data_IF_855967807076
#
_entry.id   IF_855967807076
#
_cell.length_a   1.000
_cell.length_b   1.000
_cell.length_c   1.000
_cell.angle_alpha   90.00
_cell.angle_beta   90.00
_cell.angle_gamma   90.00
#
_symmetry.space_group_name_H-M   'P 1'
#
loop_
_entity.id
_entity.type
_entity.pdbx_description
1 polymer ?
#
# COMPACT_ATOMS: atom_id res chain seq x y z
N UNK A 1 3.76 5.92 18.77
CA UNK A 1 3.59 4.36 17.83
C UNK A 1 2.30 3.90 17.39
N UNK A 2 2.19 3.74 16.16
CA UNK A 2 1.06 2.69 15.91
C UNK A 2 1.05 1.67 15.14
N UNK A 3 0.13 0.79 16.05
CA UNK A 3 0.07 -0.43 15.48
C UNK A 3 -0.81 -0.98 14.79
N UNK A 4 -0.35 -1.05 13.70
CA UNK A 4 -1.34 -1.13 11.90
C UNK A 4 -1.38 -2.83 11.83
N UNK A 5 -2.72 -3.40 12.15
CA UNK A 5 -2.60 -4.84 11.61
C UNK A 5 -2.56 -4.90 10.24
N UNK A 6 -1.78 -5.65 9.64
CA UNK A 6 -2.08 -6.13 8.40
C UNK A 6 -2.91 -7.13 8.03
N UNK A 7 -3.57 -7.23 7.07
CA UNK A 7 -4.38 -8.79 6.47
C UNK A 7 -3.27 -8.83 4.81
N UNK A 8 -3.24 -9.42 4.32
CA UNK A 8 -3.10 -10.34 3.29
C UNK A 8 -3.78 -10.90 1.96
N UNK A 9 -4.34 -10.50 1.56
CA UNK A 9 -5.18 -11.08 0.54
C UNK A 9 -4.98 -11.89 -0.69
N UNK A 10 -4.83 -13.48 -0.63
CA UNK A 10 -4.84 -14.31 -1.77
C UNK A 10 -6.66 -14.88 -1.48
N UNK A 11 -6.84 -15.44 -3.06
CA UNK A 11 -7.79 -15.13 -4.04
C UNK A 11 -8.89 -15.47 -3.00
N UNK A 12 -9.06 -14.55 -2.85
CA UNK A 12 -10.48 -13.67 -1.78
C UNK A 12 -10.27 -13.93 -0.44
N UNK A 13 -9.10 -14.59 0.23
CA UNK A 13 -8.94 -15.31 1.59
C UNK A 13 -7.97 -14.59 2.23
N UNK A 14 -8.21 -14.55 3.69
CA UNK A 14 -6.63 -14.03 4.76
C UNK A 14 -5.83 -15.21 4.57
N UNK A 15 -4.75 -14.92 4.09
CA UNK A 15 -3.29 -15.73 4.36
C UNK A 15 -2.29 -15.38 4.89
N UNK A 16 -1.46 -16.18 4.68
CA UNK A 16 0.30 -15.07 5.68
C UNK A 16 1.04 -16.41 4.54
N UNK A 17 1.70 -15.70 3.83
CA UNK A 17 3.05 -16.07 3.17
C UNK A 17 4.27 -16.55 4.09
N UNK A 18 4.85 -17.60 4.09
CA UNK A 18 6.12 -18.31 4.76
C UNK A 18 6.88 -17.27 3.99
N UNK A 19 7.78 -16.48 4.34
CA UNK A 19 9.03 -15.55 3.30
C UNK A 19 8.58 -15.07 2.16
N UNK A 20 7.23 -14.93 2.16
CA UNK A 20 6.82 -14.19 0.81
C UNK A 20 6.46 -15.30 -0.23
N UNK A 21 6.98 -16.63 0.21
CA UNK A 21 6.51 -17.14 -1.01
C UNK A 21 4.94 -17.96 -0.98
N UNK A 22 4.60 -17.96 -2.42
CA UNK A 22 2.93 -17.54 -2.87
C UNK A 22 2.59 -18.84 -2.54
N UNK A 23 3.55 -20.50 -2.96
CA UNK A 23 3.05 -21.75 -2.67
C UNK A 23 3.17 -22.59 -2.14
N UNK A 24 3.68 -21.57 -0.52
CA UNK A 24 3.56 -21.50 0.87
C UNK A 24 2.84 -20.68 1.80
N UNK A 25 1.33 -20.56 1.35
CA UNK A 25 0.20 -20.09 1.79
C UNK A 25 -0.28 -21.15 3.09
N UNK A 26 -0.39 -20.31 4.32
CA UNK A 26 -1.43 -20.41 5.18
C UNK A 26 -2.57 -20.00 5.19
N UNK A 27 -3.74 -20.29 4.77
CA UNK A 27 -5.08 -20.22 4.87
C UNK A 27 -5.35 -19.44 6.37
N UNK A 28 -5.82 -18.44 6.97
CA UNK A 28 -5.68 -17.95 8.26
C UNK A 28 -7.78 -17.61 8.95
N UNK A 29 -7.83 -17.05 7.40
CA UNK A 29 -9.60 -17.32 7.67
C UNK A 29 -10.32 -17.01 6.15
N UNK A 30 -11.30 -17.69 5.77
CA UNK A 30 -11.79 -17.25 4.59
C UNK A 30 -12.78 -16.20 4.66
N UNK A 31 -12.94 -15.73 5.42
CA UNK A 31 -14.05 -15.02 5.72
C UNK A 31 -13.14 -13.39 6.35
N UNK A 32 -12.67 -12.62 4.92
CA UNK A 32 -11.95 -10.81 5.26
C UNK A 32 -12.54 -9.85 5.92
N UNK A 33 -13.97 -10.04 6.07
CA UNK A 33 -14.75 -9.22 6.63
C UNK A 33 -14.50 -9.03 7.95
N UNK A 34 -15.03 -10.59 8.63
CA UNK A 34 -14.64 -10.66 9.68
C UNK A 34 -13.62 -10.50 10.53
N UNK A 35 -12.44 -10.55 9.55
CA UNK A 35 -11.28 -10.90 10.10
C UNK A 35 -10.88 -8.87 10.36
N UNK A 36 -11.52 -8.28 9.44
CA UNK A 36 -11.17 -6.52 9.70
C UNK A 36 -12.01 -6.30 11.15
N UNK A 37 -12.81 -6.85 10.69
CA UNK A 37 -13.91 -6.30 12.25
C UNK A 37 -13.12 -6.48 13.38
N UNK A 38 -13.31 -8.28 13.70
CA UNK A 38 -12.38 -8.60 14.50
C UNK A 38 -10.83 -7.54 15.28
N UNK A 39 -10.31 -6.97 14.13
CA UNK A 39 -9.13 -6.09 14.31
C UNK A 39 -9.43 -4.49 15.29
N UNK A 40 -10.57 -4.14 14.34
CA UNK A 40 -11.14 -2.83 15.14
C UNK A 40 -11.80 -3.08 16.57
N UNK A 41 -12.33 -3.96 16.86
CA UNK A 41 -12.90 -4.53 17.97
C UNK A 41 -11.41 -4.38 18.88
N UNK A 42 -10.31 -4.96 18.69
CA UNK A 42 -9.61 -5.23 19.49
C UNK A 42 -8.45 -4.13 19.65
N UNK A 43 -9.01 -2.86 19.22
CA UNK A 43 -8.68 -1.21 19.01
C UNK A 43 -7.56 -0.81 18.36
N UNK A 44 -7.38 -2.03 16.78
CA UNK A 44 -6.98 -0.96 15.80
C UNK A 44 -7.38 0.11 15.43
N UNK A 45 -6.40 1.37 15.07
CA UNK A 45 -6.57 2.77 14.44
C UNK A 45 -6.69 2.74 12.85
N UNK A 46 -5.82 1.58 12.16
CA UNK A 46 -5.49 1.39 10.83
C UNK A 46 -5.29 0.34 10.51
N UNK A 47 -5.80 -0.37 9.17
CA UNK A 47 -6.14 -1.43 8.77
C UNK A 47 -5.04 -1.19 7.64
N UNK A 48 -4.09 -2.17 7.40
CA UNK A 48 -3.17 -2.63 6.25
C UNK A 48 -3.81 -3.78 5.48
N UNK A 49 -4.00 -3.53 4.33
CA UNK A 49 -4.38 -4.67 3.45
C UNK A 49 -3.46 -4.47 2.37
N UNK A 50 -3.05 -5.82 2.04
CA UNK A 50 -2.05 -6.59 0.77
C UNK A 50 -2.43 -7.23 -0.29
N UNK A 51 -2.96 -6.81 -1.43
CA UNK A 51 -3.49 -7.51 -2.78
C UNK A 51 -2.50 -8.78 -3.27
N UNK A 52 -2.42 -9.71 -2.09
CA UNK A 52 -1.13 -10.50 -2.98
C UNK A 52 -1.12 -10.58 -4.15
N UNK A 53 -2.53 -11.47 -4.71
CA UNK A 53 -2.47 -11.90 -6.46
C UNK A 53 -2.59 -10.35 -7.79
N UNK A 54 -2.96 -9.41 -6.94
CA UNK A 54 -2.92 -8.14 -7.70
C UNK A 54 -0.95 -7.45 -7.73
N UNK A 55 -0.35 -7.82 -6.56
CA UNK A 55 0.67 -7.81 -6.31
C UNK A 55 1.72 -8.12 -7.33
N UNK A 56 1.27 -9.78 -8.22
CA UNK A 56 1.55 -10.62 -9.00
C UNK A 56 1.55 -10.25 -10.17
N UNK A 57 0.16 -10.46 -10.26
CA UNK A 57 -0.25 -10.17 -11.84
C UNK A 57 -0.31 -8.74 -12.22
N UNK A 58 0.26 -7.94 -11.20
CA UNK A 58 0.19 -6.23 -11.68
C UNK A 58 -1.44 -5.48 -12.20
N UNK A 59 -2.46 -5.80 -11.75
CA UNK A 59 -3.50 -5.62 -11.77
C UNK A 59 -4.31 -6.38 -10.29
N UNK A 60 -5.00 -5.02 -10.00
CA UNK A 60 -5.66 -5.60 -8.12
C UNK A 60 -6.88 -6.97 -9.16
N UNK A 61 -7.08 -8.00 -7.48
CA UNK A 61 -7.84 -9.21 -8.54
C UNK A 61 -8.64 -9.37 -7.37
N UNK A 62 -8.35 -9.01 -5.82
CA UNK A 62 -9.36 -9.08 -4.71
C UNK A 62 -10.70 -8.11 -4.20
N UNK A 63 -10.88 -7.04 -5.61
CA UNK A 63 -11.91 -6.15 -5.34
C UNK A 63 -13.14 -6.78 -4.49
N UNK A 64 -13.63 -7.74 -4.35
CA UNK A 64 -15.08 -7.75 -3.74
C UNK A 64 -14.71 -8.32 -2.52
N UNK A 65 -13.27 -8.79 -2.14
CA UNK A 65 -12.83 -9.16 -0.26
C UNK A 65 -12.31 -7.79 -0.02
N UNK A 66 -11.73 -7.10 -0.97
CA UNK A 66 -11.48 -5.43 -0.29
C UNK A 66 -12.74 -4.45 -0.16
N UNK A 67 -14.16 -4.66 -0.43
CA UNK A 67 -15.29 -3.79 -0.52
C UNK A 67 -15.93 -4.70 0.28
N UNK A 68 -15.91 -5.54 0.74
CA UNK A 68 -16.05 -6.21 1.99
C UNK A 68 -15.77 -5.87 3.14
N UNK A 69 -14.05 -5.73 2.96
CA UNK A 69 -13.92 -5.36 4.45
C UNK A 69 -13.90 -3.85 4.90
N UNK A 70 -14.40 -2.94 3.67
CA UNK A 70 -14.52 -1.79 3.56
C UNK A 70 -16.00 -0.97 4.28
N UNK A 71 -16.94 -2.19 4.24
CA UNK A 71 -18.11 -1.61 4.35
C UNK A 71 -18.28 -2.25 5.65
N UNK A 72 -17.66 -3.35 6.39
CA UNK A 72 -17.83 -3.96 7.74
C UNK A 72 -17.05 -2.78 8.32
N UNK A 73 -15.82 -2.21 7.98
CA UNK A 73 -15.16 -1.46 9.13
C UNK A 73 -15.81 -0.23 8.63
N UNK A 74 -16.16 -0.05 7.49
CA UNK A 74 -17.22 1.87 7.55
C UNK A 74 -15.90 2.38 7.58
N UNK A 75 -16.57 3.50 8.56
CA UNK A 75 -15.46 5.29 8.43
C UNK A 75 -14.95 4.98 9.65
N UNK A 76 -14.80 3.82 10.77
CA UNK A 76 -14.60 4.21 12.00
C UNK A 76 -12.79 3.88 12.25
N UNK A 77 -12.19 3.42 11.17
CA UNK A 77 -10.87 3.28 11.15
C UNK A 77 -9.94 3.60 9.78
N UNK A 78 -9.48 4.46 9.23
CA UNK A 78 -8.79 4.33 7.81
C UNK A 78 -8.41 2.78 7.47
N UNK A 79 -8.56 2.80 6.40
CA UNK A 79 -7.83 1.56 5.65
C UNK A 79 -6.91 2.24 4.64
N UNK A 80 -5.76 1.40 4.60
CA UNK A 80 -4.89 1.82 3.46
C UNK A 80 -4.47 0.16 2.45
N UNK A 81 -4.25 0.05 1.50
CA UNK A 81 -4.56 -0.67 0.65
C UNK A 81 -2.94 -0.55 -0.06
N UNK A 82 -2.07 -1.92 -0.50
CA UNK A 82 -1.41 -2.07 -1.49
C UNK A 82 -1.11 -3.46 -2.64
N UNK A 83 -0.64 -3.21 -3.16
CA UNK A 83 -1.13 -5.06 -4.28
C UNK A 83 -1.33 -4.37 -5.43
N UNK A 84 -0.68 -4.49 -6.93
CA UNK A 84 -1.17 -4.96 -8.39
C UNK A 84 -1.31 -3.06 -8.42
N UNK A 85 -1.32 -2.02 -7.81
CA UNK A 85 -1.87 -0.44 -8.31
C UNK A 85 -0.70 0.14 -9.13
N UNK A 86 -0.98 0.66 -10.26
CA UNK A 86 -0.47 0.57 -11.33
C UNK A 86 -0.72 1.68 -12.17
N UNK A 87 -2.27 2.24 -12.11
CA UNK A 87 -2.71 3.08 -12.72
C UNK A 87 -3.57 3.78 -12.03
N UNK A 88 -3.97 5.27 -12.59
CA UNK A 88 -4.21 6.17 -11.69
C UNK A 88 -6.02 5.84 -11.69
N UNK A 89 -6.94 5.31 -12.74
CA UNK A 89 -7.96 4.81 -12.53
C UNK A 89 -7.90 3.55 -11.33
N UNK A 90 -7.43 2.89 -11.37
CA UNK A 90 -7.33 2.06 -10.60
C UNK A 90 -7.11 2.71 -8.64
N UNK A 91 -6.45 3.65 -8.82
CA UNK A 91 -6.17 4.43 -7.51
C UNK A 91 -7.64 5.32 -6.99
N UNK A 92 -8.49 5.93 -8.49
CA UNK A 92 -9.85 6.73 -7.85
C UNK A 92 -10.71 5.69 -7.92
N UNK A 93 -10.88 4.32 -7.97
CA UNK A 93 -11.84 3.34 -8.06
C UNK A 93 -11.55 2.75 -6.24
N UNK A 94 -10.54 2.84 -5.86
CA UNK A 94 -10.39 2.34 -4.64
C UNK A 94 -10.61 3.74 -3.78
N UNK A 95 -10.48 4.73 -3.67
CA UNK A 95 -10.65 5.72 -3.27
C UNK A 95 -11.95 6.00 -2.85
N UNK A 96 -12.77 6.33 -4.11
CA UNK A 96 -14.30 6.25 -4.44
C UNK A 96 -14.95 4.86 -3.64
N UNK A 97 -14.28 3.75 -3.24
CA UNK A 97 -14.72 2.57 -2.66
C UNK A 97 -14.74 3.01 -0.93
N UNK A 98 -14.01 4.10 -0.74
CA UNK A 98 -13.84 3.98 1.16
C UNK A 98 -12.42 4.30 1.43
N UNK A 99 -11.59 3.46 0.52
CA UNK A 99 -9.97 3.33 1.17
C UNK A 99 -9.53 4.79 1.25
N UNK A 100 -8.69 5.23 2.51
CA UNK A 100 -8.12 6.15 2.51
C UNK A 100 -6.81 6.68 2.62
N UNK A 101 -6.13 5.31 2.10
CA UNK A 101 -4.63 5.74 1.30
C UNK A 101 -4.31 3.94 0.26
N UNK A 102 -3.37 4.47 -0.98
CA UNK A 102 -3.36 3.72 -1.80
C UNK A 102 -1.60 3.91 -1.45
N UNK A 103 -1.07 2.48 -1.58
CA UNK A 103 0.43 2.52 -1.18
C UNK A 103 0.81 2.03 -2.88
N UNK A 104 1.71 3.00 -3.45
CA UNK A 104 2.75 2.23 -4.78
C UNK A 104 3.84 1.98 -4.33
N UNK A 105 4.02 0.90 -4.52
CA UNK A 105 5.17 0.30 -4.78
C UNK A 105 6.31 -0.04 -5.80
N UNK A 106 6.27 -0.99 -6.45
CA UNK A 106 6.99 -1.31 -7.42
C UNK A 106 7.17 -0.37 -8.24
N UNK A 107 5.78 0.04 -8.84
CA UNK A 107 5.39 1.24 -9.53
C UNK A 107 5.97 2.61 -9.45
N UNK A 108 5.86 3.12 -8.04
CA UNK A 108 6.78 4.12 -7.51
C UNK A 108 8.20 4.36 -8.12
N UNK A 109 8.92 3.13 -7.73
CA UNK A 109 10.60 3.39 -8.54
C UNK A 109 10.42 2.83 -10.14
N UNK A 110 9.70 2.49 -10.91
CA UNK A 110 10.06 2.14 -12.26
C UNK A 110 9.43 3.18 -12.96
N UNK A 111 8.55 3.83 -12.78
CA UNK A 111 7.89 5.08 -13.29
C UNK A 111 7.76 6.46 -12.10
N UNK A 112 8.64 6.80 -12.23
CA UNK A 112 8.48 7.92 -11.38
C UNK A 112 7.23 9.12 -12.01
N UNK A 113 7.08 9.14 -12.98
CA UNK A 113 5.98 10.09 -13.71
C UNK A 113 4.73 9.79 -13.40
N UNK A 114 3.95 8.38 -13.25
CA UNK A 114 3.07 7.86 -12.56
C UNK A 114 3.14 8.36 -11.08
N UNK A 115 4.12 8.06 -10.04
CA UNK A 115 4.03 8.66 -8.68
C UNK A 115 3.84 10.03 -8.77
N UNK A 116 4.30 10.84 -9.41
CA UNK A 116 4.51 12.19 -9.22
C UNK A 116 2.47 12.75 -9.81
N UNK A 117 2.41 11.59 -11.08
CA UNK A 117 0.75 12.06 -11.33
C UNK A 117 -0.22 11.84 -10.04
N UNK A 118 0.27 10.35 -9.43
CA UNK A 118 -0.75 10.16 -8.49
C UNK A 118 -0.56 11.06 -7.30
N UNK A 119 0.98 11.51 -6.82
CA UNK A 119 0.60 12.62 -5.68
C UNK A 119 0.06 13.63 -5.96
N UNK A 120 -0.26 14.44 -7.16
CA UNK A 120 -0.68 15.42 -7.52
C UNK A 120 -2.07 15.49 -7.83
N UNK A 121 -2.39 14.18 -8.24
CA UNK A 121 -4.03 13.79 -8.24
C UNK A 121 -5.00 14.15 -7.06
N UNK A 122 -4.04 13.02 -6.02
CA UNK A 122 -4.99 12.29 -5.25
C UNK A 122 -3.78 12.58 -3.67
N UNK A 123 -3.72 14.13 -3.41
CA UNK A 123 -2.95 14.85 -2.44
C UNK A 123 -3.09 14.14 -0.92
N UNK A 124 -2.79 13.28 -0.46
CA UNK A 124 -2.44 13.48 1.19
C UNK A 124 -2.98 11.16 1.14
N UNK A 125 -3.64 11.25 0.07
CA UNK A 125 -3.93 9.59 -0.34
C UNK A 125 -2.65 8.54 -0.65
N UNK A 126 -2.03 9.33 -1.13
CA UNK A 126 -0.49 7.92 -1.32
C UNK A 126 0.43 7.93 -0.39
N UNK A 127 0.85 6.62 -0.46
CA UNK A 127 1.96 5.96 0.34
C UNK A 127 2.77 5.28 -0.36
N UNK A 128 4.24 5.64 -0.63
CA UNK A 128 5.26 5.10 -0.94
C UNK A 128 5.77 3.56 -0.67
N UNK A 129 5.51 2.27 -0.85
CA UNK A 129 6.21 1.47 0.04
C UNK A 129 7.38 1.27 -0.94
N UNK A 130 8.45 1.08 0.21
CA UNK A 130 9.90 0.74 -0.12
C UNK A 130 9.91 -0.84 0.65
N UNK A 131 10.32 -1.30 -0.11
CA UNK A 131 10.80 -2.87 0.54
C UNK A 131 12.62 -2.42 0.13
N UNK A 132 13.01 -3.22 1.50
CA UNK A 132 14.41 -3.22 1.62
C UNK A 132 15.36 -4.36 1.67
N UNK A 133 16.44 -4.79 0.52
CA UNK A 133 16.86 -6.27 0.74
C UNK A 133 18.56 -5.66 0.47
N UNK A 134 19.51 -5.64 1.48
CA UNK A 134 20.63 -5.45 1.81
C UNK A 134 20.93 -4.25 1.43
N UNK A 135 20.40 -3.08 1.98
CA UNK A 135 20.19 -1.84 1.47
C UNK A 135 19.90 -0.85 0.36
N UNK A 136 19.31 -2.32 -0.70
CA UNK A 136 18.58 -1.92 -1.77
C UNK A 136 17.11 -2.00 -2.24
N UNK A 137 16.50 -1.20 -2.85
CA UNK A 137 15.18 -1.32 -3.24
C UNK A 137 15.04 -2.67 -4.07
N UNK A 138 13.83 -3.47 -3.43
CA UNK A 138 13.30 -4.97 -3.62
C UNK A 138 12.06 -4.25 -5.09
N UNK A 139 12.06 -4.88 -6.22
CA UNK A 139 10.83 -4.53 -6.75
C UNK A 139 10.27 -6.10 -7.18
N UNK A 140 8.78 -6.19 -7.62
CA UNK A 140 8.40 -7.00 -8.05
C UNK A 140 7.90 -8.38 -6.97
N UNK A 141 7.61 -7.56 -5.90
CA UNK A 141 7.32 -8.89 -5.12
C UNK A 141 8.53 -9.42 -4.59
N UNK A 142 9.62 -8.95 -4.11
CA UNK A 142 10.68 -9.15 -3.67
C UNK A 142 11.66 -10.52 -4.73
N UNK A 143 11.39 -10.29 -6.03
CA UNK A 143 12.15 -11.15 -7.15
C UNK A 143 13.15 -10.02 -7.28
N UNK A 144 13.68 -8.71 -7.87
CA UNK A 144 14.35 -7.78 -8.54
C UNK A 144 14.82 -7.54 -7.25
N UNK A 145 16.13 -7.28 -7.24
CA UNK A 145 16.67 -6.14 -6.48
C UNK A 145 17.28 -4.78 -7.63
N UNK A 146 16.94 -3.39 -7.39
CA UNK A 146 17.11 -2.40 -8.26
C UNK A 146 18.52 -2.15 -7.84
N UNK A 147 18.99 -1.36 -8.60
CA UNK A 147 20.73 -0.28 -8.10
C UNK A 147 20.37 0.52 -7.22
N UNK A 148 18.90 0.42 -6.66
CA UNK A 148 18.93 2.08 -6.27
C UNK A 148 18.93 1.87 -4.72
N UNK A 149 20.03 2.47 -4.02
CA UNK A 149 19.61 2.75 -2.50
C UNK A 149 18.34 3.08 -2.07
N UNK A 150 17.89 2.67 -0.76
CA UNK A 150 16.71 2.86 -0.27
C UNK A 150 16.11 4.37 0.48
N UNK A 151 17.32 4.67 0.81
CA UNK A 151 17.57 5.98 1.55
C UNK A 151 17.56 7.16 0.61
N UNK A 152 18.07 7.07 -0.66
CA UNK A 152 17.75 8.21 -1.27
C UNK A 152 16.26 7.64 -2.38
N UNK A 153 15.85 6.99 -2.46
CA UNK A 153 14.69 6.92 -3.08
C UNK A 153 13.75 7.21 -1.59
N UNK A 154 13.50 7.41 -0.96
CA UNK A 154 12.80 7.94 0.23
C UNK A 154 13.43 8.75 0.07
N UNK A 155 13.99 10.02 -0.34
CA UNK A 155 14.65 11.29 -0.16
C UNK A 155 14.42 11.81 -1.17
N UNK A 156 14.46 11.53 -2.28
CA UNK A 156 13.89 11.84 -4.03
C UNK A 156 12.10 11.53 -3.61
N UNK A 157 11.57 10.90 -3.10
CA UNK A 157 10.00 10.47 -3.29
C UNK A 157 9.63 11.54 -2.43
N UNK A 158 10.31 12.24 -1.04
CA UNK A 158 10.07 13.29 -0.20
C UNK A 158 9.91 15.00 -1.16
N UNK A 159 10.98 14.91 -1.82
CA UNK A 159 11.34 16.03 -2.69
C UNK A 159 10.50 16.28 -3.46
N UNK A 160 9.89 15.12 -4.72
CA UNK A 160 8.94 14.97 -5.82
C UNK A 160 7.73 15.87 -5.22
N UNK A 161 7.34 16.01 -3.92
CA UNK A 161 5.95 16.38 -3.47
C UNK A 161 6.48 18.24 -3.03
N UNK A 162 7.63 18.59 -3.23
CA UNK A 162 7.90 19.88 -2.59
C UNK A 162 7.72 20.84 -3.77
N UNK A 163 8.27 20.50 -5.35
CA UNK A 163 8.50 21.50 -6.14
C UNK A 163 7.46 22.37 -6.92
N UNK A 164 6.19 22.33 -6.84
CA UNK A 164 5.42 23.08 -7.33
C UNK A 164 4.46 23.48 -6.54
N UNK A 165 4.46 24.71 -5.14
CA UNK A 165 3.70 25.32 -4.59
C UNK A 165 4.47 27.20 -4.98
N UNK A 166 4.10 27.42 -6.13
CA UNK A 166 4.19 28.69 -6.54
C UNK A 166 2.92 29.24 -5.12
N UNK A 167 2.92 29.66 -4.72
CA UNK A 167 2.39 30.96 -3.59
C UNK A 167 1.11 30.47 -2.71
N UNK A 168 2.01 31.12 -1.32
CA UNK A 168 0.57 30.65 -0.05
C UNK A 168 0.95 29.82 0.52
N UNK A 169 2.30 29.73 1.46
CA UNK A 169 2.40 29.90 3.03
C UNK A 169 1.18 28.72 3.88
N UNK A 170 2.16 28.11 4.28
CA UNK A 170 1.72 27.04 5.46
C UNK A 170 0.83 25.82 4.66
N UNK A 171 1.03 24.78 5.20
CA UNK A 171 0.90 23.09 4.89
C UNK A 171 1.00 22.59 3.91
N UNK A 172 2.49 21.86 3.46
CA UNK A 172 2.86 21.43 2.46
C UNK A 172 3.87 20.58 2.98
N UNK A 173 3.55 19.62 4.48
CA UNK A 173 3.91 18.76 4.69
C UNK A 173 3.35 17.40 4.46
N UNK A 174 4.08 16.74 3.55
CA UNK A 174 3.92 15.14 3.14
C UNK A 174 2.63 14.89 2.47
N UNK A 175 3.15 15.03 1.58
CA UNK A 175 1.99 14.25 -0.03
C UNK A 175 2.48 12.31 0.23
N UNK A 176 3.27 12.41 0.37
CA UNK A 176 3.81 11.01 0.27
C UNK A 176 4.73 10.46 1.36
N UNK A 177 4.05 9.50 2.45
CA UNK A 177 4.19 9.01 3.10
C UNK A 177 5.78 7.69 2.81
N UNK A 178 6.63 7.25 3.44
CA UNK A 178 7.53 6.42 3.19
C UNK A 178 7.25 5.27 4.54
N UNK A 179 6.65 4.45 4.00
CA UNK A 179 6.88 3.18 4.75
C UNK A 179 8.06 2.04 4.71
N UNK A 180 8.73 2.21 5.72
CA UNK A 180 9.85 0.67 5.18
C UNK A 180 10.16 -0.62 6.04
N UNK A 181 9.60 -1.37 5.68
CA UNK A 181 9.49 -3.20 6.03
C UNK A 181 11.08 -3.53 5.53
N UNK A 182 11.60 -3.84 7.05
CA UNK A 182 12.91 -4.67 7.13
C UNK A 182 12.39 -6.13 7.96
N UNK A 183 12.51 -7.31 6.90
CA UNK A 183 12.51 -7.86 7.66
C UNK A 183 13.59 -8.67 7.96
N UNK A 184 13.89 -9.47 9.32
CA UNK A 184 14.63 -9.43 9.62
C UNK A 184 15.39 -11.15 9.00
#
# INVERSE_FOLDING_TARGET
MLLIPAIDLKDGQCVRLKQGDMDQATIFSEDPAAMARKWVDLGARRLHLVDLNGAFAGKPKNLEAIEAILDEVGDEIPVQLGGGIRSLETIEKYLDAGLSYVIIGTAAVKNPGFLQDACTAFAGNIIVGLDAKDGKVATDGWSKLTGHEVIDLARSSRTTASNRSSTRTSAATGCCRASTSTRP
#
